data_IF_600321007523
#
_entry.id   IF_600321007523
#
_cell.length_a   1.000
_cell.length_b   1.000
_cell.length_c   1.000
_cell.angle_alpha   90.00
_cell.angle_beta   90.00
_cell.angle_gamma   90.00
#
_symmetry.space_group_name_H-M   'P 1'
#
loop_
_entity.id
_entity.type
_entity.pdbx_description
1 polymer ?
#
# COMPACT_ATOMS: atom_id res chain seq x y z
N UNK A 1 -13.23 20.43 17.68
CA UNK A 1 -11.96 19.95 18.58
C UNK A 1 -13.38 18.62 19.85
N UNK A 2 -13.41 17.84 19.41
CA UNK A 2 -14.22 16.51 20.00
C UNK A 2 -13.15 15.57 20.95
N UNK A 3 -12.21 15.43 20.62
CA UNK A 3 -11.23 14.39 21.42
C UNK A 3 -11.02 14.98 22.94
N UNK A 4 -10.59 16.24 22.75
CA UNK A 4 -10.33 17.05 24.06
C UNK A 4 -11.53 17.17 25.06
N UNK A 5 -12.19 17.42 24.27
CA UNK A 5 -13.60 18.19 25.16
C UNK A 5 -14.39 16.99 25.42
N UNK A 6 -14.21 15.51 25.11
CA UNK A 6 -14.98 14.66 24.90
C UNK A 6 -14.39 13.26 25.27
N UNK A 7 -13.80 13.02 24.68
CA UNK A 7 -12.60 11.51 24.92
C UNK A 7 -11.74 11.81 26.41
N UNK A 8 -10.99 12.76 26.29
CA UNK A 8 -10.27 12.68 27.36
C UNK A 8 -10.77 13.06 28.55
N UNK A 9 -11.99 13.55 29.03
CA UNK A 9 -12.80 13.62 30.10
C UNK A 9 -12.94 11.96 30.61
N UNK A 10 -13.59 11.45 29.96
CA UNK A 10 -13.81 10.11 29.36
C UNK A 10 -12.94 8.98 29.96
N UNK A 11 -11.80 9.27 29.33
CA UNK A 11 -10.64 8.18 29.95
C UNK A 11 -10.03 8.64 31.65
N UNK A 12 -10.27 10.20 31.81
CA UNK A 12 -9.72 10.48 33.08
C UNK A 12 -10.50 9.71 34.05
N UNK A 13 -11.72 9.79 33.73
CA UNK A 13 -13.32 9.12 34.38
C UNK A 13 -12.98 8.02 34.60
N UNK A 14 -11.86 6.80 34.02
CA UNK A 14 -11.78 5.62 34.22
C UNK A 14 -10.07 5.58 34.67
N UNK A 15 -9.74 6.66 35.79
CA UNK A 15 -8.61 6.76 36.11
C UNK A 15 -7.03 6.82 35.28
N UNK A 16 -7.44 7.00 34.30
CA UNK A 16 -6.59 6.62 33.36
C UNK A 16 -5.96 8.21 32.74
N UNK A 17 -4.39 9.01 32.86
CA UNK A 17 -4.12 9.66 32.08
C UNK A 17 -3.95 9.86 30.84
N UNK A 18 -5.11 10.85 29.67
CA UNK A 18 -5.25 10.43 28.75
C UNK A 18 -4.00 11.33 27.82
N UNK A 19 -3.19 12.04 28.33
CA UNK A 19 -2.21 12.43 27.46
C UNK A 19 -0.54 11.66 27.81
N UNK A 20 -0.96 10.93 28.76
CA UNK A 20 0.46 10.16 28.78
C UNK A 20 0.07 8.76 28.02
N UNK A 21 -1.40 8.46 28.06
CA UNK A 21 -1.83 6.93 27.43
C UNK A 21 -1.44 8.00 25.88
N UNK A 22 -2.37 9.29 25.36
CA UNK A 22 -1.48 9.61 23.43
C UNK A 22 -0.51 9.14 23.74
N UNK A 23 0.81 9.68 24.11
CA UNK A 23 1.55 10.26 24.18
C UNK A 23 2.69 8.77 23.61
N UNK A 24 2.07 7.78 24.84
CA UNK A 24 2.60 6.51 25.05
C UNK A 24 2.17 5.42 23.37
N UNK A 25 0.85 5.56 23.37
CA UNK A 25 0.76 5.29 21.87
C UNK A 25 1.29 5.80 21.09
N UNK A 26 1.40 6.58 20.84
CA UNK A 26 1.92 7.66 19.66
C UNK A 26 3.93 7.13 19.25
N UNK A 27 4.41 6.87 20.94
CA UNK A 27 6.04 6.51 20.47
C UNK A 27 5.75 5.15 20.22
N UNK A 28 5.13 4.22 20.38
CA UNK A 28 4.76 2.80 20.17
C UNK A 28 4.60 2.54 18.59
N UNK A 29 3.55 3.56 18.11
CA UNK A 29 3.16 3.86 16.76
C UNK A 29 4.26 3.89 15.80
N UNK A 30 5.22 5.04 16.58
CA UNK A 30 6.43 5.47 15.45
C UNK A 30 7.35 4.35 15.52
N UNK A 31 7.40 3.85 16.70
CA UNK A 31 8.82 2.91 16.34
C UNK A 31 8.34 1.48 15.56
N UNK A 32 7.45 0.93 15.48
CA UNK A 32 6.32 0.10 14.62
C UNK A 32 6.51 0.84 13.28
N UNK A 33 6.45 1.93 13.09
CA UNK A 33 6.18 2.50 11.88
C UNK A 33 7.96 2.79 11.42
N UNK A 34 8.92 3.00 12.51
CA UNK A 34 10.72 3.20 12.09
C UNK A 34 10.86 1.45 11.18
N UNK A 35 10.52 0.42 11.81
CA UNK A 35 10.70 -0.82 11.91
C UNK A 35 10.08 -1.32 10.76
N UNK A 36 9.11 -0.87 10.03
CA UNK A 36 8.94 -1.37 8.76
C UNK A 36 8.62 -0.41 7.79
N UNK A 37 9.30 0.83 8.09
CA UNK A 37 9.73 1.66 7.24
C UNK A 37 11.62 1.03 6.80
N UNK A 38 11.86 0.70 7.91
CA UNK A 38 13.36 0.01 7.59
C UNK A 38 13.33 -1.52 7.04
N UNK A 39 12.39 -2.58 6.68
CA UNK A 39 12.03 -3.25 5.93
C UNK A 39 11.48 -3.07 4.84
N UNK A 40 10.89 -2.27 4.36
CA UNK A 40 10.47 -1.58 3.20
C UNK A 40 11.85 -0.86 2.22
N UNK A 41 12.91 -0.09 3.09
CA UNK A 41 13.46 -0.30 2.35
C UNK A 41 14.50 -0.63 1.60
N UNK A 42 14.37 -2.54 2.50
CA UNK A 42 15.55 -3.43 1.72
C UNK A 42 14.65 -4.31 0.69
N UNK A 43 13.16 -3.98 -0.03
CA UNK A 43 12.07 -4.67 -0.62
C UNK A 43 12.31 -3.33 -2.20
N UNK A 44 12.90 -4.14 -3.11
CA UNK A 44 13.62 -3.82 -4.23
C UNK A 44 11.77 -3.76 -4.84
N UNK A 45 12.00 -2.66 -5.46
CA UNK A 45 10.91 -1.37 -6.09
C UNK A 45 11.58 -0.85 -7.11
N UNK A 46 11.02 -1.02 -8.30
CA UNK A 46 11.72 -0.55 -9.57
C UNK A 46 10.35 0.50 -10.46
N UNK A 47 11.25 1.23 -10.59
CA UNK A 47 9.78 2.43 -11.67
C UNK A 47 10.51 1.95 -13.22
N UNK A 48 9.36 1.64 -14.17
CA UNK A 48 9.81 1.70 -15.48
C UNK A 48 8.47 2.24 -16.46
N UNK A 49 8.46 2.89 -17.60
CA UNK A 49 7.30 3.26 -18.34
C UNK A 49 5.79 3.38 -17.17
N UNK A 50 6.09 4.26 -16.78
CA UNK A 50 4.81 4.56 -16.12
C UNK A 50 4.33 3.66 -15.05
N UNK A 51 5.01 2.46 -14.76
CA UNK A 51 4.91 1.48 -13.88
C UNK A 51 5.56 1.20 -12.80
N UNK A 52 4.99 0.88 -11.75
CA UNK A 52 6.10 0.09 -10.85
C UNK A 52 5.91 -1.64 -10.38
N UNK A 53 7.02 -1.90 -10.32
CA UNK A 53 7.41 -3.03 -10.00
C UNK A 53 7.47 -3.84 -8.18
N UNK A 54 7.37 -4.82 -8.03
CA UNK A 54 8.03 -5.42 -7.02
C UNK A 54 7.47 -7.03 -7.44
N UNK A 55 9.10 -7.99 -6.76
CA UNK A 55 8.98 -8.85 -6.75
C UNK A 55 7.39 -9.80 -5.92
N UNK A 56 6.98 -10.96 -6.94
CA UNK A 56 5.92 -11.84 -6.02
C UNK A 56 6.31 -12.32 -5.06
N UNK A 57 7.33 -12.92 -4.95
CA UNK A 57 8.04 -13.50 -3.87
C UNK A 57 8.64 -12.68 -2.58
N UNK A 58 9.23 -11.39 -2.97
CA UNK A 58 9.00 -10.83 -1.87
C UNK A 58 7.96 -9.78 -1.25
N UNK A 59 6.46 -9.47 -1.82
CA UNK A 59 4.91 -9.36 -2.09
C UNK A 59 4.87 -10.48 -1.22
N UNK A 60 5.04 -11.55 -1.25
CA UNK A 60 4.31 -13.11 -0.85
C UNK A 60 5.32 -13.06 0.98
N UNK A 61 6.28 -13.06 0.69
CA UNK A 61 6.82 -13.08 2.46
C UNK A 61 6.93 -11.92 2.88
N UNK A 62 6.07 -10.89 2.39
CA UNK A 62 6.16 -9.52 3.32
C UNK A 62 5.18 -10.08 4.25
N UNK A 63 4.60 -9.43 5.41
CA UNK A 63 3.75 -9.39 6.60
C UNK A 63 2.61 -8.50 5.72
N UNK A 64 1.35 -9.05 6.11
CA UNK A 64 0.72 -7.51 5.80
C UNK A 64 0.92 -6.10 6.04
N UNK A 65 1.34 -5.24 7.37
CA UNK A 65 1.44 -4.36 7.20
C UNK A 65 2.33 -3.94 5.82
N UNK A 66 3.99 -4.47 5.79
CA UNK A 66 4.61 -4.09 4.80
C UNK A 66 4.21 -4.52 3.71
N UNK A 67 3.35 -5.13 3.49
CA UNK A 67 2.13 -5.00 2.25
C UNK A 67 1.84 -3.93 1.70
N UNK A 68 0.52 -4.08 2.55
CA UNK A 68 0.55 -2.60 2.78
C UNK A 68 1.21 -1.28 1.96
N UNK A 69 2.31 -1.06 2.75
CA UNK A 69 3.12 0.41 2.54
C UNK A 69 4.31 -0.40 0.95
N UNK A 70 4.11 -1.58 0.99
CA UNK A 70 5.09 -1.72 -0.39
C UNK A 70 3.71 -1.17 -1.65
N UNK A 71 2.27 -1.50 -1.51
CA UNK A 71 1.38 -0.80 -2.32
C UNK A 71 1.44 0.39 -2.21
N UNK A 72 1.63 1.24 -1.45
CA UNK A 72 1.70 2.55 -1.04
C UNK A 72 2.69 3.45 -1.77
N UNK A 73 4.10 2.24 -1.66
CA UNK A 73 5.00 2.91 -2.20
C UNK A 73 5.21 2.54 -3.94
N UNK A 74 4.60 1.80 -4.68
CA UNK A 74 4.59 1.32 -6.07
C UNK A 74 3.15 2.40 -6.36
N UNK A 75 2.53 2.90 -5.36
CA UNK A 75 1.21 3.89 -6.13
C UNK A 75 1.91 5.14 -5.98
N UNK A 76 2.68 5.47 -5.01
CA UNK A 76 3.55 6.61 -5.11
C UNK A 76 4.33 6.78 -6.35
N UNK A 77 5.48 5.91 -6.52
CA UNK A 77 6.18 5.67 -7.85
C UNK A 77 5.23 6.43 -9.05
N UNK A 78 3.93 5.85 -9.11
CA UNK A 78 3.20 6.22 -10.45
C UNK A 78 2.57 7.35 -9.98
N UNK A 79 2.02 7.80 -8.78
CA UNK A 79 1.00 8.40 -9.23
C UNK A 79 1.68 9.86 -8.26
N UNK A 80 2.57 9.99 -8.19
CA UNK A 80 3.34 11.14 -7.03
C UNK A 80 3.12 10.74 -5.21
N UNK A 81 3.44 12.13 -5.05
CA UNK A 81 3.49 11.91 -3.24
C UNK A 81 2.18 12.94 -2.74
N UNK A 82 1.88 12.05 -1.86
CA UNK A 82 0.42 12.33 -0.79
C UNK A 82 -0.41 11.13 -1.11
N UNK A 83 -0.42 10.62 -1.98
CA UNK A 83 -1.07 8.97 -2.37
C UNK A 83 -1.04 8.07 -1.55
N UNK A 84 -2.32 7.36 -0.81
CA UNK A 84 -2.21 6.85 -0.06
C UNK A 84 -3.46 5.27 0.02
N UNK A 85 -3.17 4.07 -0.63
CA UNK A 85 -4.59 3.47 -0.61
C UNK A 85 -5.15 2.89 0.70
N UNK A 86 -6.61 3.49 0.42
CA UNK A 86 -7.66 3.53 1.45
C UNK A 86 -7.28 1.97 2.01
N UNK A 87 -8.16 1.70 3.20
CA UNK A 87 -8.23 0.14 3.25
C UNK A 87 -8.78 -0.95 2.91
N UNK A 88 -9.87 -1.04 1.58
CA UNK A 88 -10.42 -1.76 0.62
C UNK A 88 -9.67 -1.56 -0.28
N UNK A 89 -8.48 -0.66 -0.86
CA UNK A 89 -7.85 -1.32 -1.53
C UNK A 89 -6.23 -2.43 -1.14
N UNK A 90 -6.84 -2.06 -0.24
CA UNK A 90 -5.58 -2.90 0.34
C UNK A 90 -6.01 -4.39 1.13
N UNK A 91 -7.34 -4.59 1.13
CA UNK A 91 -8.24 -5.59 1.33
C UNK A 91 -8.43 -6.71 -0.05
N UNK A 92 -8.52 -5.46 -1.28
CA UNK A 92 -8.37 -6.03 -2.82
C UNK A 92 -7.53 -6.40 -2.95
N UNK A 93 -6.31 -5.49 -2.90
CA UNK A 93 -5.22 -6.12 -3.55
C UNK A 93 -4.28 -7.51 -2.68
N UNK A 94 -4.71 -7.77 -1.40
CA UNK A 94 -4.39 -8.80 -0.47
C UNK A 94 -4.97 -9.74 -0.94
N UNK A 95 -6.60 -9.97 -1.20
CA UNK A 95 -7.48 -10.67 -1.76
C UNK A 95 -7.20 -11.66 -2.89
N UNK A 96 -6.91 -10.25 -4.03
CA UNK A 96 -6.65 -10.44 -5.98
C UNK A 96 -5.21 -11.32 -5.64
N UNK A 97 -4.09 -11.02 -4.49
CA UNK A 97 -2.40 -11.38 -4.63
C UNK A 97 -2.92 -13.05 -4.17
N UNK A 98 -4.13 -13.36 -2.87
CA UNK A 98 -4.24 -14.42 -2.80
C UNK A 98 -4.78 -15.64 -2.95
N UNK A 99 -5.70 -15.16 -4.19
CA UNK A 99 -6.03 -15.98 -5.25
C UNK A 99 -5.23 -15.92 -6.46
N UNK A 100 -3.58 -16.28 -6.22
CA UNK A 100 -2.79 -16.35 -7.31
C UNK A 100 -2.65 -14.68 -8.00
N UNK A 101 -3.19 -14.06 -7.83
CA UNK A 101 -2.53 -12.59 -8.93
C UNK A 101 -2.80 -12.72 -10.23
N UNK A 102 -4.17 -13.20 -10.13
CA UNK A 102 -4.51 -13.72 -11.80
C UNK A 102 -5.24 -12.87 -12.32
N UNK A 103 -4.75 -12.08 -13.40
CA UNK A 103 -5.44 -11.00 -14.05
C UNK A 103 -5.17 -9.81 -13.52
N UNK A 104 -5.58 -8.91 -13.56
CA UNK A 104 -5.37 -7.65 -13.11
C UNK A 104 -6.90 -7.03 -12.31
N UNK A 105 -6.21 -6.85 -11.10
CA UNK A 105 -7.28 -5.50 -10.33
C UNK A 105 -7.12 -4.16 -10.24
N UNK A 106 -8.11 -3.33 -10.25
CA UNK A 106 -8.50 -2.06 -10.38
C UNK A 106 -8.77 -1.67 -8.84
N UNK A 107 -7.85 -0.56 -8.66
CA UNK A 107 -7.48 0.47 -7.69
C UNK A 107 -7.40 1.86 -8.16
N UNK A 108 -7.80 2.54 -7.02
CA UNK A 108 -8.30 4.21 -7.26
C UNK A 108 -6.96 4.93 -8.36
N UNK A 109 -7.37 5.69 -9.49
CA UNK A 109 -6.43 5.94 -10.20
C UNK A 109 -5.35 4.83 -10.55
N UNK A 110 -5.72 3.24 -11.01
CA UNK A 110 -4.74 2.78 -11.76
C UNK A 110 -5.07 1.13 -11.44
N UNK A 111 -3.97 0.63 -11.91
CA UNK A 111 -4.49 -1.10 -11.40
C UNK A 111 -3.25 -1.84 -11.23
N UNK A 112 -3.58 -2.93 -10.24
CA UNK A 112 -2.46 -3.62 -10.19
C UNK A 112 -2.61 -4.79 -11.34
N UNK A 113 -1.41 -5.54 -11.60
CA UNK A 113 -1.39 -6.65 -12.52
C UNK A 113 -0.36 -7.34 -12.31
N UNK A 114 -0.59 -8.99 -12.42
CA UNK A 114 0.77 -9.62 -12.49
C UNK A 114 1.72 -9.68 -14.08
N UNK A 115 2.80 -9.76 -14.17
CA UNK A 115 3.50 -9.52 -14.59
C UNK A 115 5.02 -10.72 -14.69
N UNK A 116 4.48 -11.71 -15.43
CA UNK A 116 5.67 -12.82 -15.02
C UNK A 116 5.98 -13.07 -13.41
N UNK A 117 7.20 -12.45 -13.05
CA UNK A 117 7.14 -13.32 -11.12
C UNK A 117 7.32 -11.86 -10.80
N UNK A 118 6.37 -10.78 -10.97
CA UNK A 118 6.61 -9.21 -10.59
C UNK A 118 5.07 -8.94 -10.25
N UNK A 119 4.38 -8.20 -9.51
CA UNK A 119 3.36 -7.23 -9.35
C UNK A 119 3.92 -5.95 -9.86
N UNK A 120 3.15 -5.72 -10.77
CA UNK A 120 3.29 -4.13 -11.14
C UNK A 120 1.92 -3.48 -10.67
N UNK A 121 1.99 -2.35 -10.72
CA UNK A 121 1.09 -1.03 -10.45
C UNK A 121 1.41 -0.15 -11.59
N UNK A 122 0.35 -0.06 -12.67
CA UNK A 122 0.27 1.16 -13.72
C UNK A 122 -0.84 2.24 -13.30
N UNK A 123 -1.05 3.70 -13.74
CA UNK A 123 -1.95 4.80 -14.20
C UNK A 123 -2.83 4.34 -15.08
N UNK A 124 -4.34 4.33 -14.54
CA UNK A 124 -5.23 3.64 -15.53
C UNK A 124 -5.08 4.31 -16.85
N UNK A 125 -4.61 5.50 -17.37
CA UNK A 125 -4.60 6.11 -18.75
C UNK A 125 -3.05 5.43 -19.49
N UNK A 126 -2.19 5.05 -18.62
CA UNK A 126 -1.47 3.84 -19.07
C UNK A 126 -1.69 2.72 -19.58
N UNK A 127 -1.69 2.09 -19.07
CA UNK A 127 -2.32 0.89 -19.43
C UNK A 127 -3.56 0.54 -20.44
N UNK A 128 -4.04 1.48 -20.32
CA UNK A 128 -5.13 1.51 -22.36
C UNK A 128 -3.87 1.31 -23.51
N UNK A 129 -2.94 1.66 -23.64
CA UNK A 129 -2.13 2.29 -24.61
C UNK A 129 -1.19 1.06 -25.21
N UNK A 130 -0.87 -0.10 -24.01
CA UNK A 130 0.12 -1.02 -23.87
C UNK A 130 -0.81 -2.63 -24.29
N UNK A 131 -1.57 -2.41 -24.73
CA UNK A 131 -2.76 -3.91 -24.83
C UNK A 131 -3.02 -3.94 -26.07
N UNK A 132 -2.02 -3.18 -27.79
CA UNK A 132 -2.10 -3.99 -28.57
C UNK A 132 -1.50 -4.43 -29.85
N UNK A 133 -0.96 -5.53 -29.33
CA UNK A 133 -0.31 -6.00 -30.50
C UNK A 133 -1.26 -6.07 -31.68
N UNK A 134 -0.88 -5.37 -32.55
CA UNK A 134 -1.42 -5.40 -34.10
C UNK A 134 -0.72 -6.73 -34.67
N UNK A 135 -1.33 -8.16 -34.41
CA UNK A 135 -0.60 -8.93 -35.39
C UNK A 135 -1.23 -8.59 -37.21
N UNK A 136 -0.78 -8.35 -37.57
CA UNK A 136 -0.54 -8.01 -38.81
C UNK A 136 0.06 -9.22 -39.50
N UNK A 137 -0.89 -10.16 -39.84
CA UNK A 137 -0.37 -11.39 -40.83
C UNK A 137 -0.03 -10.97 -41.78
N UNK A 138 0.83 -11.38 -42.85
CA UNK A 138 1.84 -10.66 -44.14
C UNK A 138 0.47 -11.56 -44.87
#
# INVERSE_FOLDING_TARGET
MWVRRRLFPQIEALGVDPVRLFLRLGAQAARVHEALMGELARVPIRAREGKAFVDLEAWRAAPSPLRALILKALMRCVLGPGVAPGRRHIMLAERWTAQGARGGVDITRGRLMREGQTIAFGARGFMESSSTPRYRSS
#
